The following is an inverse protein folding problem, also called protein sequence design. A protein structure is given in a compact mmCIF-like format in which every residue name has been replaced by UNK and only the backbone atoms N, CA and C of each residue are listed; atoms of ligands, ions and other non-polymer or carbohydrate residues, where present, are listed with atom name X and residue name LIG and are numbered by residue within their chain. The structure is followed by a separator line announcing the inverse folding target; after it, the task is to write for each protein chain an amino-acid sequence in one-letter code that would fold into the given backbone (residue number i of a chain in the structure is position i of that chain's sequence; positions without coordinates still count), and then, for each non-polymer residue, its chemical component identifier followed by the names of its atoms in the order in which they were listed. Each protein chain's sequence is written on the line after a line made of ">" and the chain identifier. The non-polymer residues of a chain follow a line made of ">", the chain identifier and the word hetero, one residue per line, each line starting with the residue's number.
data_IF_687139357425
#
_entry.id   IF_687139357425
#
_cell.length_a   1.000
_cell.length_b   1.000
_cell.length_c   1.000
_cell.angle_alpha   90.00
_cell.angle_beta   90.00
_cell.angle_gamma   90.00
#
_symmetry.space_group_name_H-M   'P 1'
#
loop_
_entity.id
_entity.type
_entity.pdbx_description
1 polymer ?
#
# COMPACT_ATOMS: atom_id res chain seq x y z
N UNK A 1 -1.27 4.31 27.93
CA UNK A 1 -1.81 3.18 27.27
C UNK A 1 -1.58 1.79 27.56
N UNK A 2 -3.25 1.34 27.46
CA UNK A 2 -3.34 -0.20 27.91
C UNK A 2 -2.81 -1.34 27.33
N UNK A 3 -2.33 -2.24 27.87
CA UNK A 3 -1.27 -3.16 27.32
C UNK A 3 -2.17 -4.20 26.24
N UNK A 4 -3.45 -4.13 26.75
CA UNK A 4 -4.31 -4.73 25.70
C UNK A 4 -4.47 -4.29 24.63
N UNK A 5 -4.33 -2.35 24.24
CA UNK A 5 -4.24 -2.17 22.86
C UNK A 5 -2.95 -2.42 22.00
N UNK A 6 -1.36 -3.00 22.97
CA UNK A 6 0.01 -3.20 22.30
C UNK A 6 -0.57 -4.86 21.65
N UNK A 7 -0.99 -5.73 22.29
CA UNK A 7 -1.23 -6.76 22.41
C UNK A 7 -2.36 -7.28 21.02
N UNK A 8 -3.35 -5.88 21.04
CA UNK A 8 -4.23 -6.17 19.47
C UNK A 8 -3.78 -5.86 18.17
N UNK A 9 -2.76 -4.69 18.70
CA UNK A 9 -1.93 -4.26 17.46
C UNK A 9 -1.10 -5.62 16.95
N UNK A 10 -0.17 -6.04 18.10
CA UNK A 10 1.04 -6.70 17.40
C UNK A 10 -0.02 -8.16 17.03
N UNK A 11 -0.90 -8.57 17.66
CA UNK A 11 -1.85 -9.64 16.49
C UNK A 11 -2.38 -9.68 15.69
N UNK A 12 -2.78 -8.07 15.47
CA UNK A 12 -3.23 -7.77 13.72
C UNK A 12 -1.82 -7.89 12.65
N UNK A 13 -0.69 -7.30 13.19
CA UNK A 13 0.49 -7.97 12.33
C UNK A 13 0.71 -8.64 12.33
N UNK A 14 0.65 -10.03 13.15
CA UNK A 14 1.43 -11.45 13.20
C UNK A 14 0.29 -11.71 12.16
N UNK A 15 -1.05 -11.24 12.29
CA UNK A 15 -2.45 -11.99 11.10
C UNK A 15 -2.14 -11.46 9.72
N UNK A 16 -1.68 -10.23 9.58
CA UNK A 16 -1.43 -9.92 8.37
C UNK A 16 0.03 -10.85 7.75
N UNK A 17 0.79 -10.87 8.53
CA UNK A 17 2.23 -10.91 8.12
C UNK A 17 1.69 -12.77 7.16
N UNK A 18 0.91 -13.74 7.83
CA UNK A 18 0.78 -14.80 7.42
C UNK A 18 0.00 -15.08 6.70
N UNK A 19 -1.09 -13.87 6.33
CA UNK A 19 -1.73 -13.49 5.04
C UNK A 19 -0.84 -13.29 3.91
N UNK A 20 0.04 -12.30 4.37
CA UNK A 20 0.71 -11.83 2.62
C UNK A 20 1.41 -13.07 1.69
N UNK A 21 1.47 -13.73 1.98
CA UNK A 21 1.84 -15.07 0.97
C UNK A 21 0.35 -15.61 -0.11
N UNK A 22 -0.51 -15.34 0.79
CA UNK A 22 -1.66 -15.81 -0.10
C UNK A 22 -2.46 -14.77 -0.61
N UNK A 23 -1.74 -13.27 -1.23
CA UNK A 23 -2.37 -12.49 -1.42
C UNK A 23 -1.61 -12.23 -2.96
N UNK A 24 -3.04 -12.48 -3.74
CA UNK A 24 -2.87 -12.49 -5.17
C UNK A 24 -3.11 -11.38 -6.16
N UNK A 25 -4.10 -10.67 -5.55
CA UNK A 25 -4.62 -9.28 -6.09
C UNK A 25 -3.66 -8.51 -6.60
N UNK A 26 -3.94 -7.54 -7.80
CA UNK A 26 -3.39 -6.55 -7.72
C UNK A 26 -3.24 -5.70 -6.89
N UNK A 27 -2.13 -5.10 -6.55
CA UNK A 27 -1.98 -4.30 -5.36
C UNK A 27 -0.83 -2.70 -5.69
N UNK A 28 -1.61 -1.45 -5.50
CA UNK A 28 -0.65 0.00 -5.35
C UNK A 28 -0.49 -0.09 -3.71
N UNK A 29 0.75 0.18 -3.59
CA UNK A 29 1.46 0.81 -2.35
C UNK A 29 1.93 2.01 -2.72
N UNK A 30 2.02 2.96 -1.64
CA UNK A 30 2.31 4.15 -1.93
C UNK A 30 2.93 4.50 -0.13
N UNK A 31 4.10 5.08 -0.06
CA UNK A 31 4.79 5.43 1.09
C UNK A 31 5.85 6.18 1.46
N UNK A 32 5.92 7.20 2.33
CA UNK A 32 6.58 7.84 2.69
C UNK A 32 8.00 7.40 3.84
N UNK A 33 9.18 8.08 2.79
CA UNK A 33 10.65 7.27 3.23
C UNK A 33 10.58 7.85 4.41
N UNK A 34 10.28 8.64 5.42
CA UNK A 34 9.84 9.17 6.52
C UNK A 34 9.06 9.08 7.65
N UNK A 35 8.07 7.93 6.93
CA UNK A 35 7.35 7.16 8.18
C UNK A 35 7.89 6.85 9.04
N UNK A 36 7.16 7.53 10.69
CA UNK A 36 7.50 7.29 12.17
C UNK A 36 6.49 6.48 12.58
N UNK A 37 5.71 6.01 11.74
CA UNK A 37 4.48 5.11 12.89
C UNK A 37 4.31 4.04 12.08
N UNK A 38 4.01 4.04 10.14
CA UNK A 38 4.77 2.54 9.55
C UNK A 38 5.98 2.58 9.34
N UNK A 39 7.04 2.02 9.46
CA UNK A 39 8.48 1.68 9.02
C UNK A 39 8.11 1.21 7.00
N UNK A 40 9.23 1.88 6.11
CA UNK A 40 9.22 0.98 4.95
C UNK A 40 9.70 -0.08 4.64
N UNK A 41 10.36 -0.37 5.43
CA UNK A 41 10.65 -1.92 5.78
C UNK A 41 9.37 -2.81 5.57
N UNK A 42 8.52 -2.71 5.98
CA UNK A 42 7.52 -3.27 6.03
C UNK A 42 6.39 -3.01 4.79
N UNK A 43 7.08 -1.99 3.84
CA UNK A 43 6.43 -2.57 2.34
C UNK A 43 7.40 -2.93 1.51
N UNK A 44 8.21 -2.90 2.06
CA UNK A 44 9.86 -4.12 0.73
C UNK A 44 9.18 -5.36 1.45
N UNK A 45 8.75 -5.58 2.56
CA UNK A 45 8.10 -6.94 3.15
C UNK A 45 7.49 -7.34 2.05
N UNK A 46 6.52 -6.43 2.05
CA UNK A 46 4.94 -6.97 1.45
C UNK A 46 4.98 -7.12 0.06
N UNK A 47 6.11 -6.58 -0.42
CA UNK A 47 6.35 -6.60 -2.24
C UNK A 47 7.38 -7.74 -2.04
N UNK A 48 7.52 -8.05 -1.07
CA UNK A 48 8.95 -9.13 -1.54
C UNK A 48 7.66 -10.65 -1.28
N UNK A 49 6.58 -10.46 -0.38
CA UNK A 49 6.12 -11.74 0.28
C UNK A 49 4.57 -11.91 -0.81
N UNK A 50 4.52 -10.76 -1.08
CA UNK A 50 2.87 -11.09 -1.84
C UNK A 50 3.19 -11.60 -3.60
N UNK A 51 1.86 -12.39 -3.55
CA UNK A 51 1.88 -13.36 -5.05
C UNK A 51 1.15 -12.92 -5.79
N UNK A 52 1.03 -11.17 -5.86
CA UNK A 52 0.74 -10.75 -6.43
C UNK A 52 1.24 -10.68 -7.85
N UNK A 53 0.77 -10.73 -9.37
CA UNK A 53 1.16 -10.37 -10.16
C UNK A 53 1.53 -8.92 -10.78
N UNK A 54 0.54 -8.10 -10.35
CA UNK A 54 0.70 -6.86 -10.83
C UNK A 54 0.45 -5.81 -9.46
N UNK A 55 1.64 -5.99 -9.09
CA UNK A 55 2.33 -4.87 -7.80
C UNK A 55 3.14 -3.76 -7.99
N UNK A 56 2.98 -2.20 -7.45
CA UNK A 56 3.15 -1.44 -7.46
C UNK A 56 3.55 -1.33 -6.66
N UNK A 57 5.11 -0.33 -6.16
CA UNK A 57 5.80 0.15 -5.04
C UNK A 57 6.13 1.69 -5.15
N UNK A 58 5.50 3.01 -5.07
CA UNK A 58 5.89 4.10 -5.12
C UNK A 58 6.51 4.60 -3.87
N UNK A 59 7.63 5.24 -3.54
CA UNK A 59 8.24 5.42 -2.40
C UNK A 59 8.06 7.15 -2.83
N UNK A 60 7.90 8.47 -1.60
CA UNK A 60 7.78 9.29 -1.47
C UNK A 60 8.80 9.76 -0.71
N UNK A 61 9.97 10.44 -1.13
CA UNK A 61 10.83 10.82 -0.49
C UNK A 61 10.82 12.30 1.09
N UNK A 62 11.03 11.78 1.99
CA UNK A 62 11.22 12.31 3.29
C UNK A 62 9.51 13.07 3.52
N UNK A 63 8.85 12.61 2.82
CA UNK A 63 7.24 12.15 3.23
C UNK A 63 7.11 11.62 4.69
N UNK A 64 6.03 11.61 5.23
CA UNK A 64 5.33 11.22 6.62
C UNK A 64 4.47 9.98 6.22
N UNK A 65 4.07 9.67 7.49
CA UNK A 65 2.85 8.38 7.22
C UNK A 65 1.74 9.02 6.43
N UNK A 66 0.99 10.66 6.80
CA UNK A 66 -0.30 10.80 6.11
C UNK A 66 -0.26 11.43 4.38
N UNK A 67 0.14 10.40 3.79
CA UNK A 67 0.75 11.30 2.21
C UNK A 67 -0.46 11.87 1.68
N UNK A 68 -1.71 11.45 2.10
CA UNK A 68 -2.85 12.04 1.35
C UNK A 68 -3.42 13.35 1.38
N UNK A 69 -2.35 13.86 3.05
CA UNK A 69 -2.33 15.10 4.00
C UNK A 69 -1.25 15.79 4.15
N UNK A 70 -0.40 15.08 2.91
CA UNK A 70 1.22 15.84 3.15
C UNK A 70 1.56 16.73 2.50
N UNK A 71 2.49 17.49 2.10
CA UNK A 71 2.88 18.79 1.14
C UNK A 71 1.75 18.56 0.07
N UNK A 72 1.16 19.60 -0.29
CA UNK A 72 0.60 20.04 -1.66
C UNK A 72 1.02 19.08 -2.95
N UNK A 73 2.04 19.40 -3.17
CA UNK A 73 2.75 18.51 -4.39
C UNK A 73 2.68 16.62 -4.12
N UNK A 74 3.17 16.34 -2.58
CA UNK A 74 3.29 15.08 -2.60
C UNK A 74 1.25 14.29 -2.57
N UNK A 75 0.71 15.08 -1.60
CA UNK A 75 -0.99 14.86 -1.93
C UNK A 75 -0.84 15.02 -3.23
N UNK A 76 -1.20 15.90 -4.19
CA UNK A 76 -1.30 15.88 -5.86
C UNK A 76 -0.64 14.56 -6.50
N UNK A 77 0.27 14.52 -6.62
CA UNK A 77 1.27 12.99 -6.52
C UNK A 77 0.09 12.03 -6.37
N UNK A 78 -0.04 11.74 -5.27
CA UNK A 78 -0.67 10.82 -4.55
C UNK A 78 -2.08 10.80 -4.81
N UNK A 79 -2.78 11.74 -5.23
CA UNK A 79 -4.07 11.45 -5.64
C UNK A 79 -4.33 11.18 -7.50
N UNK A 80 -3.39 11.61 -8.14
CA UNK A 80 -2.93 11.54 -9.39
C UNK A 80 -2.50 10.00 -9.85
N UNK A 81 -1.70 9.11 -8.79
CA UNK A 81 -1.38 8.13 -8.99
C UNK A 81 -2.39 6.85 -8.90
N UNK A 82 -3.34 7.08 -7.24
CA UNK A 82 -4.46 6.49 -7.44
C UNK A 82 -5.53 6.29 -8.81
N UNK A 83 -6.02 7.42 -9.08
CA UNK A 83 -6.51 8.05 -9.97
C UNK A 83 -5.95 7.12 -11.05
N UNK A 84 -4.40 7.43 -11.72
CA UNK A 84 -4.24 6.35 -12.80
C UNK A 84 -4.16 5.25 -12.35
N UNK A 85 -4.12 4.21 -11.85
CA UNK A 85 -3.78 3.05 -11.23
C UNK A 85 -5.01 2.61 -11.56
N UNK A 86 -5.95 3.00 -10.75
CA UNK A 86 -7.22 2.48 -10.61
C UNK A 86 -8.17 2.54 -11.92
N UNK A 87 -7.60 3.66 -12.78
CA UNK A 87 -8.28 3.96 -14.39
C UNK A 87 -7.91 2.94 -15.31
N UNK A 88 -6.78 2.55 -14.97
CA UNK A 88 -6.17 1.11 -15.85
C UNK A 88 -6.42 -0.06 -15.52
N UNK A 89 -7.29 0.10 -14.03
CA UNK A 89 -7.53 -1.45 -13.95
C UNK A 89 -9.19 -1.63 -14.26
N UNK A 90 -9.86 -0.82 -14.24
CA UNK A 90 -11.31 -0.76 -14.82
C UNK A 90 -11.01 -0.79 -16.66
N UNK A 91 -10.23 -0.27 -17.22
CA UNK A 91 -10.32 0.02 -18.14
C UNK A 91 -10.05 -1.42 -18.85
N UNK A 92 -8.74 -2.38 -18.36
CA UNK A 92 -8.40 -3.51 -18.48
C UNK A 92 -9.79 -4.24 -18.44
N UNK A 93 -10.54 -4.56 -17.44
CA UNK A 93 -11.49 -4.97 -16.71
C UNK A 93 -13.05 -5.31 -18.04
N UNK A 94 -12.93 -4.02 -19.13
CA UNK A 94 -14.06 -3.45 -19.72
C UNK A 94 -13.50 -4.70 -20.92
N UNK A 95 -12.07 -4.77 -21.54
CA UNK A 95 -11.94 -5.00 -22.78
C UNK A 95 -12.36 -7.11 -22.86
N UNK A 96 -11.80 -7.33 -21.34
CA UNK A 96 -12.26 -8.67 -21.25
C UNK A 96 -13.56 -9.15 -21.41
N UNK A 97 -14.97 -8.32 -21.21
CA UNK A 97 -16.19 -9.06 -21.71
C UNK A 97 -16.58 -8.59 -22.99
N UNK A 98 -15.97 -8.47 -24.42
CA UNK A 98 -16.22 -8.50 -25.71
C UNK A 98 -15.70 -9.27 -26.03
N UNK A 99 -15.35 -10.80 -25.89
CA UNK A 99 -15.69 -12.03 -27.18
C UNK A 99 -15.93 -12.93 -26.73
#
# INVERSE_FOLDING_TARGET
>A
MKVSFVIQLMNAIARIERALPKLTLPILVLHGSSDKLCDIRGSYLLMDTVQSQDKTLKVYEEAYHALHKELPEVTTSVFTEILTWVGQKVSAAGETSHT
#
